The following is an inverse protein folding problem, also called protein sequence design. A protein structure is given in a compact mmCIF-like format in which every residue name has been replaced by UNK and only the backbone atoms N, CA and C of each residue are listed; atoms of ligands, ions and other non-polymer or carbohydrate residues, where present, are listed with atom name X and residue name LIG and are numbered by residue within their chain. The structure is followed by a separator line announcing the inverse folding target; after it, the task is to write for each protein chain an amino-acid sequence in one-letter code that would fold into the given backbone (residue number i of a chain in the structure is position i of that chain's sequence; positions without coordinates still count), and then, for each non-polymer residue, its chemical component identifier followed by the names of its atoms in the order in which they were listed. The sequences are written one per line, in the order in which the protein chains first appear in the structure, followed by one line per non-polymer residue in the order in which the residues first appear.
data_IF_842395947289
#
_entry.id   IF_842395947289
#
_cell.length_a   1.000
_cell.length_b   1.000
_cell.length_c   1.000
_cell.angle_alpha   90.00
_cell.angle_beta   90.00
_cell.angle_gamma   90.00
#
_symmetry.space_group_name_H-M   'P 1'
#
loop_
_entity.id
_entity.type
_entity.pdbx_description
1 polymer ?
#
# COMPACT_ATOMS: atom_id res chain seq x y z
N UNK A 1 40.23 -11.15 26.98
CA UNK A 1 40.94 -11.61 25.81
C UNK A 1 40.33 -11.03 24.60
N UNK A 2 41.47 -9.77 23.77
CA UNK A 2 41.46 -9.15 22.94
C UNK A 2 40.80 -9.91 22.04
N UNK A 3 39.64 -9.85 21.34
CA UNK A 3 38.97 -10.34 20.00
C UNK A 3 39.77 -9.54 19.07
N UNK A 4 40.57 -10.40 18.53
CA UNK A 4 40.95 -9.62 17.22
C UNK A 4 40.02 -9.87 15.96
N UNK A 5 39.23 -9.07 15.31
CA UNK A 5 38.36 -9.69 14.25
C UNK A 5 39.13 -10.18 13.17
N UNK A 6 40.60 -9.88 13.17
CA UNK A 6 41.38 -10.35 12.08
C UNK A 6 41.53 -11.65 11.80
N UNK A 7 41.88 -12.51 13.23
CA UNK A 7 41.79 -13.63 13.40
C UNK A 7 40.90 -14.32 13.81
N UNK A 8 40.09 -13.96 14.09
CA UNK A 8 38.70 -14.64 14.07
C UNK A 8 37.98 -14.88 12.05
N UNK A 9 38.46 -13.84 11.55
CA UNK A 9 38.48 -14.22 10.18
C UNK A 9 39.09 -15.17 9.39
N UNK A 10 40.76 -14.77 10.18
CA UNK A 10 41.50 -16.14 9.28
C UNK A 10 41.19 -17.32 9.99
N UNK A 11 40.72 -17.81 11.11
CA UNK A 11 40.01 -18.87 11.71
C UNK A 11 38.52 -19.44 10.78
N UNK A 12 38.03 -18.29 10.62
CA UNK A 12 36.51 -18.48 9.77
C UNK A 12 37.39 -19.26 8.47
N UNK A 13 37.94 -18.39 7.45
CA UNK A 13 38.47 -18.95 6.60
C UNK A 13 38.88 -19.86 6.24
N UNK A 14 39.55 -20.47 6.96
CA UNK A 14 40.51 -21.51 7.25
C UNK A 14 39.66 -22.61 7.81
N UNK A 15 38.43 -22.12 8.50
CA UNK A 15 37.51 -23.12 8.88
C UNK A 15 37.13 -23.45 7.64
N UNK A 16 36.43 -22.92 7.13
CA UNK A 16 35.68 -22.73 5.62
C UNK A 16 36.58 -23.55 4.47
N UNK A 17 37.57 -23.53 4.70
CA UNK A 17 38.75 -24.23 4.03
C UNK A 17 38.63 -25.92 3.99
N UNK A 18 38.72 -26.20 5.45
CA UNK A 18 38.80 -27.23 5.94
C UNK A 18 37.34 -28.01 5.80
N UNK A 19 36.35 -27.35 5.96
CA UNK A 19 34.83 -28.06 5.40
C UNK A 19 34.45 -28.05 4.00
N UNK A 20 35.06 -27.13 3.39
CA UNK A 20 34.48 -27.35 2.22
C UNK A 20 36.32 -27.25 0.74
N UNK A 21 36.29 -28.86 0.68
CA UNK A 21 37.85 -29.16 -0.32
C UNK A 21 37.84 -28.26 -1.04
N UNK A 22 37.12 -27.33 -1.62
CA UNK A 22 36.99 -26.64 -3.27
C UNK A 22 37.16 -25.02 -2.53
N UNK A 23 37.54 -25.01 -1.28
CA UNK A 23 37.59 -22.90 -0.97
C UNK A 23 38.73 -22.68 -1.79
N UNK A 24 38.16 -21.63 -2.47
CA UNK A 24 38.55 -20.58 -3.50
C UNK A 24 40.26 -20.88 -3.65
N UNK A 25 41.02 -20.77 -3.89
CA UNK A 25 42.51 -20.47 -3.94
C UNK A 25 42.59 -18.72 -4.06
N UNK A 26 41.38 -18.02 -4.35
CA UNK A 26 41.02 -16.66 -3.95
C UNK A 26 41.25 -15.70 -2.33
N UNK A 27 40.40 -16.65 -2.00
CA UNK A 27 40.15 -16.65 -0.23
C UNK A 27 41.29 -16.24 0.23
N UNK A 28 42.54 -16.76 0.18
CA UNK A 28 44.05 -16.58 0.47
C UNK A 28 44.14 -14.59 0.47
N UNK A 29 43.37 -14.50 -0.34
CA UNK A 29 43.39 -12.71 -0.53
C UNK A 29 42.76 -11.95 0.25
N UNK A 30 41.79 -12.24 0.64
CA UNK A 30 40.72 -12.03 1.99
C UNK A 30 41.02 -12.03 3.20
N UNK A 31 41.85 -13.00 3.32
CA UNK A 31 42.63 -13.76 4.74
C UNK A 31 43.84 -12.49 4.56
N UNK A 32 44.22 -11.81 3.70
CA UNK A 32 45.42 -11.01 3.99
C UNK A 32 44.58 -9.61 3.86
N UNK A 33 43.36 -9.45 3.69
CA UNK A 33 42.50 -8.20 4.38
C UNK A 33 42.14 -7.61 3.13
N UNK A 34 41.25 -6.78 3.16
CA UNK A 34 40.38 -5.96 1.89
C UNK A 34 41.51 -5.31 0.67
N UNK A 35 42.25 -4.82 1.24
CA UNK A 35 43.17 -4.03 0.52
C UNK A 35 44.31 -4.59 -0.90
N UNK A 36 44.23 -6.67 -0.29
CA UNK A 36 44.62 -7.42 -1.08
C UNK A 36 44.21 -7.78 -1.93
N UNK A 37 42.80 -7.83 -1.25
CA UNK A 37 41.66 -8.39 -2.19
C UNK A 37 41.51 -7.92 -3.46
N UNK A 38 41.08 -6.44 -3.02
CA UNK A 38 41.00 -5.36 -3.79
C UNK A 38 42.42 -5.25 -5.36
N UNK A 39 43.58 -5.35 -4.40
CA UNK A 39 44.66 -5.48 -5.25
C UNK A 39 44.45 -6.67 -6.66
N UNK A 40 44.41 -7.71 -5.58
CA UNK A 40 44.05 -9.09 -6.89
C UNK A 40 42.65 -8.97 -7.59
N UNK A 41 41.62 -8.28 -7.53
CA UNK A 41 40.43 -7.87 -7.95
C UNK A 41 41.09 -7.00 -9.15
N UNK A 42 41.67 -6.02 -9.21
CA UNK A 42 42.15 -4.80 -10.05
C UNK A 42 42.81 -6.28 -11.36
N UNK A 43 43.61 -6.78 -11.08
CA UNK A 43 44.12 -7.86 -12.12
C UNK A 43 43.49 -9.31 -13.03
N UNK A 44 42.26 -9.25 -12.12
CA UNK A 44 41.17 -10.32 -12.24
C UNK A 44 39.44 -10.11 -12.36
N UNK A 45 39.18 -8.69 -12.96
CA UNK A 45 38.26 -8.10 -13.26
C UNK A 45 36.86 -8.96 -13.19
N UNK A 46 37.76 -10.25 -14.21
CA UNK A 46 36.31 -11.14 -14.85
C UNK A 46 36.30 -12.14 -13.84
N UNK A 47 36.82 -12.33 -12.73
CA UNK A 47 37.16 -13.71 -12.08
C UNK A 47 35.39 -13.52 -11.11
N UNK A 48 34.82 -14.25 -10.93
CA UNK A 48 33.49 -14.60 -10.66
C UNK A 48 34.05 -15.31 -9.37
N UNK A 49 34.35 -14.69 -8.23
CA UNK A 49 34.46 -15.75 -7.12
C UNK A 49 33.64 -16.13 -6.39
N UNK A 50 33.89 -17.42 -5.88
CA UNK A 50 32.69 -18.49 -5.38
C UNK A 50 33.05 -18.22 -3.66
N UNK A 51 32.23 -17.56 -2.86
CA UNK A 51 31.88 -17.49 -1.56
C UNK A 51 30.95 -17.87 -0.89
N UNK A 52 30.18 -18.73 -1.45
CA UNK A 52 28.55 -19.14 -0.86
C UNK A 52 29.26 -19.96 0.26
N UNK A 53 27.78 -19.95 1.03
CA UNK A 53 27.87 -20.19 2.93
C UNK A 53 29.27 -19.49 3.70
N UNK A 54 30.05 -18.92 2.87
CA UNK A 54 31.31 -18.15 4.29
C UNK A 54 30.99 -17.61 5.25
N UNK A 55 31.54 -17.90 6.45
CA UNK A 55 31.42 -16.99 7.50
C UNK A 55 31.98 -15.29 7.70
N UNK A 56 31.56 -14.96 7.56
CA UNK A 56 31.88 -12.97 7.45
C UNK A 56 31.39 -12.18 8.40
N UNK A 57 30.67 -12.65 9.39
CA UNK A 57 30.15 -12.00 10.28
C UNK A 57 30.97 -10.76 11.20
N UNK A 58 30.38 -9.90 11.55
CA UNK A 58 31.18 -8.77 12.02
C UNK A 58 32.54 -8.24 11.51
N UNK A 59 32.81 -8.85 9.92
CA UNK A 59 34.42 -8.53 9.49
C UNK A 59 34.19 -7.27 8.68
N UNK A 60 35.21 -6.34 8.62
CA UNK A 60 35.21 -5.11 8.19
C UNK A 60 35.51 -5.51 7.04
N UNK A 61 34.87 -5.12 5.85
CA UNK A 61 34.83 -5.25 4.62
C UNK A 61 34.79 -3.76 3.82
N UNK A 62 34.90 -2.66 4.63
CA UNK A 62 34.29 -1.49 3.89
C UNK A 62 35.39 -1.42 2.85
N UNK A 63 34.67 -0.88 1.61
CA UNK A 63 34.94 -0.69 0.08
C UNK A 63 35.64 -2.32 -0.41
N UNK A 64 35.37 -3.06 -0.03
CA UNK A 64 35.75 -4.46 -0.49
C UNK A 64 35.10 -4.57 -2.13
N UNK A 65 35.60 -4.83 -3.11
CA UNK A 65 34.90 -5.09 -4.04
C UNK A 65 34.95 -7.24 -4.51
N UNK A 66 33.62 -6.71 -3.84
CA UNK A 66 32.97 -8.32 -4.25
C UNK A 66 31.96 -8.24 -5.30
N UNK A 67 31.84 -7.83 -6.76
CA UNK A 67 31.17 -7.84 -8.17
C UNK A 67 31.40 -8.81 -8.68
N UNK A 68 30.43 -9.61 -8.98
CA UNK A 68 30.39 -10.67 -9.51
C UNK A 68 30.43 -11.63 -8.60
N UNK A 69 30.60 -11.78 -7.45
CA UNK A 69 31.25 -12.74 -6.48
C UNK A 69 29.53 -13.72 -6.24
N UNK A 70 29.61 -15.09 -5.82
CA UNK A 70 29.12 -16.17 -5.47
C UNK A 70 28.76 -15.67 -4.00
N UNK A 71 27.97 -15.30 -3.24
CA UNK A 71 27.56 -14.53 -1.65
C UNK A 71 26.77 -15.98 -1.19
N UNK A 72 26.10 -17.16 -1.97
CA UNK A 72 24.83 -17.43 -1.61
C UNK A 72 24.83 -18.31 -0.18
N UNK A 73 24.13 -17.91 0.63
CA UNK A 73 23.81 -18.15 1.63
C UNK A 73 25.02 -18.17 2.76
N UNK A 74 25.68 -16.70 2.17
CA UNK A 74 27.00 -16.56 3.45
C UNK A 74 26.37 -15.82 4.37
N UNK A 75 27.26 -15.84 5.55
CA UNK A 75 26.96 -15.19 6.77
C UNK A 75 27.50 -13.88 6.73
N UNK A 76 26.96 -12.92 6.46
CA UNK A 76 27.63 -11.46 6.67
C UNK A 76 26.44 -10.37 7.74
N UNK A 77 26.44 -11.16 8.69
CA UNK A 77 25.85 -10.48 9.58
C UNK A 77 26.28 -9.77 10.27
N UNK A 78 26.31 -8.38 11.19
CA UNK A 78 26.96 -7.28 11.90
C UNK A 78 28.29 -7.13 10.81
N UNK A 79 28.91 -7.23 9.90
CA UNK A 79 29.62 -7.24 8.87
C UNK A 79 29.49 -5.58 8.41
N UNK A 80 30.63 -4.56 8.53
CA UNK A 80 31.26 -3.40 7.95
C UNK A 80 31.23 -3.30 6.66
N UNK A 81 29.95 -2.89 5.21
CA UNK A 81 30.23 -3.33 3.75
C UNK A 81 30.42 -1.69 3.55
N UNK A 82 30.78 -0.88 4.16
CA UNK A 82 30.44 0.90 3.61
C UNK A 82 30.96 0.70 2.77
N UNK A 83 30.54 1.49 1.30
CA UNK A 83 31.19 1.24 0.21
C UNK A 83 31.18 0.36 -0.32
N UNK A 84 31.51 -0.82 -0.29
CA UNK A 84 31.61 -2.14 -1.11
C UNK A 84 30.84 -2.06 -2.50
N UNK A 85 31.47 -2.68 -3.40
CA UNK A 85 30.94 -3.04 -4.58
C UNK A 85 30.45 -4.72 -4.60
N UNK A 86 29.35 -4.53 -4.69
CA UNK A 86 28.27 -6.08 -4.67
C UNK A 86 27.60 -5.91 -5.91
N UNK A 87 28.14 -5.00 -7.49
CA UNK A 87 27.58 -5.33 -8.62
C UNK A 87 27.56 -6.56 -8.98
N UNK A 88 26.83 -7.00 -9.21
CA UNK A 88 25.90 -8.06 -10.14
C UNK A 88 26.47 -9.21 -9.09
N UNK A 89 26.78 -9.24 -7.72
CA UNK A 89 26.48 -10.16 -6.82
C UNK A 89 25.66 -10.93 -6.77
N UNK A 90 25.88 -12.78 -6.35
CA UNK A 90 24.80 -13.49 -5.87
C UNK A 90 24.81 -13.32 -4.72
N UNK A 91 23.78 -12.92 -3.84
CA UNK A 91 23.66 -12.87 -2.38
C UNK A 91 22.44 -13.85 -2.33
N UNK A 92 22.02 -14.86 -2.63
CA UNK A 92 20.71 -15.55 -2.63
C UNK A 92 20.70 -15.99 -1.63
N UNK A 93 19.62 -15.82 -0.69
CA UNK A 93 19.70 -16.58 0.66
C UNK A 93 20.78 -15.99 1.47
N UNK A 94 21.66 -15.31 1.34
CA UNK A 94 22.50 -14.53 2.27
C UNK A 94 22.20 -14.00 3.90
N UNK A 95 22.55 -13.86 4.74
CA UNK A 95 22.56 -13.44 5.88
C UNK A 95 23.01 -12.17 5.90
N UNK A 96 22.40 -10.68 5.83
CA UNK A 96 22.88 -9.50 6.32
C UNK A 96 22.21 -8.90 7.30
N UNK A 97 21.81 -9.27 8.24
CA UNK A 97 21.04 -9.19 9.32
C UNK A 97 22.14 -7.98 10.30
N UNK A 98 21.60 -6.87 10.81
CA UNK A 98 22.48 -5.91 11.76
C UNK A 98 24.14 -5.46 10.49
N UNK A 99 24.27 -6.20 9.05
CA UNK A 99 25.13 -5.10 8.43
C UNK A 99 25.45 -3.68 8.31
N UNK A 100 26.45 -3.17 7.82
CA UNK A 100 26.50 -1.90 7.73
C UNK A 100 26.86 -1.99 5.74
N UNK A 101 25.87 -1.63 5.24
CA UNK A 101 26.17 -1.15 3.66
C UNK A 101 25.74 0.14 3.39
N UNK A 102 25.86 1.17 4.05
CA UNK A 102 26.06 2.44 3.58
C UNK A 102 26.68 2.74 2.55
N UNK A 103 25.85 3.58 1.56
CA UNK A 103 26.58 3.78 0.49
C UNK A 103 27.47 2.81 -0.48
N UNK A 104 26.82 1.38 -0.30
CA UNK A 104 27.44 -0.05 -0.62
C UNK A 104 26.80 0.01 -2.59
N UNK A 105 27.67 -0.46 -3.40
CA UNK A 105 26.95 -0.18 -4.83
C UNK A 105 26.41 -1.94 -5.12
N UNK A 106 24.92 -1.74 -4.57
CA UNK A 106 24.34 -3.72 -5.10
C UNK A 106 23.67 -3.66 -6.83
N UNK A 107 24.19 -2.87 -7.06
CA UNK A 107 23.32 -2.65 -8.77
C UNK A 107 22.97 -4.16 -9.34
N UNK A 108 22.10 -4.78 -10.17
CA UNK A 108 22.30 -5.84 -10.56
C UNK A 108 22.24 -6.84 -9.84
N UNK A 109 22.44 -6.55 -8.19
CA UNK A 109 23.03 -8.11 -7.23
C UNK A 109 21.32 -8.73 -7.41
N UNK A 110 21.81 -9.78 -7.36
CA UNK A 110 20.72 -11.41 -6.86
C UNK A 110 20.90 -11.07 -5.19
N UNK A 111 19.29 -10.61 -4.64
CA UNK A 111 18.90 -10.93 -2.99
C UNK A 111 18.17 -11.78 -2.57
N UNK A 112 17.56 -12.84 -3.73
CA UNK A 112 16.32 -13.70 -3.38
C UNK A 112 16.38 -14.06 -2.13
N UNK A 113 15.58 -14.52 -0.81
CA UNK A 113 15.47 -14.57 0.15
C UNK A 113 16.75 -14.19 1.09
N UNK A 114 16.99 -12.76 0.96
CA UNK A 114 18.34 -13.00 1.67
C UNK A 114 17.53 -11.90 2.80
N UNK A 115 18.41 -12.09 4.07
CA UNK A 115 18.00 -11.50 5.38
C UNK A 115 18.84 -10.24 5.54
N UNK A 116 17.98 -8.87 5.28
CA UNK A 116 18.65 -7.41 5.77
C UNK A 116 18.10 -6.88 6.76
N UNK A 117 17.31 -7.49 8.18
CA UNK A 117 16.66 -7.21 9.24
C UNK A 117 17.69 -6.03 9.47
N UNK A 118 17.16 -5.23 10.12
CA UNK A 118 17.82 -4.25 11.09
C UNK A 118 18.88 -3.57 10.07
N UNK A 119 19.37 -3.98 9.24
CA UNK A 119 20.74 -3.44 8.17
C UNK A 119 20.46 -1.75 7.73
N UNK A 120 21.95 -1.36 7.74
CA UNK A 120 22.19 -0.09 7.17
C UNK A 120 22.41 -0.09 6.00
N UNK A 121 21.10 0.42 4.89
CA UNK A 121 21.22 0.66 3.82
C UNK A 121 21.14 2.26 2.81
N UNK A 122 21.78 3.30 4.33
CA UNK A 122 21.62 4.46 3.53
C UNK A 122 22.59 4.64 2.34
N UNK A 123 21.73 5.68 1.22
CA UNK A 123 22.52 5.38 0.39
C UNK A 123 23.26 4.95 -0.33
N UNK A 124 22.52 3.63 -0.46
CA UNK A 124 23.01 2.39 -0.72
C UNK A 124 22.48 2.47 -2.67
N UNK A 125 23.08 1.78 -3.67
CA UNK A 125 22.45 2.04 -5.02
C UNK A 125 21.87 0.30 -5.09
N UNK A 126 21.17 0.15 -5.08
CA UNK A 126 20.70 -1.44 -5.31
C UNK A 126 19.14 -1.15 -6.83
N UNK A 127 19.78 -0.62 -7.41
CA UNK A 127 19.23 -0.30 -8.93
C UNK A 127 19.01 -1.84 -9.54
N UNK A 128 17.94 -2.13 -10.60
CA UNK A 128 17.60 -3.32 -11.07
C UNK A 128 18.51 -4.62 -10.38
N UNK A 129 18.52 -4.21 -8.62
CA UNK A 129 18.62 -5.78 -7.95
C UNK A 129 16.98 -6.89 -7.61
N UNK A 130 16.93 -7.82 -7.34
CA UNK A 130 16.44 -8.79 -7.30
C UNK A 130 16.20 -9.34 -5.64
N UNK A 131 15.64 -8.27 -4.74
CA UNK A 131 15.86 -8.69 -3.27
C UNK A 131 13.69 -9.65 -3.35
N UNK A 132 13.45 -10.10 -4.29
CA UNK A 132 11.94 -11.23 -4.22
C UNK A 132 12.24 -11.95 -3.11
N UNK A 133 11.42 -11.59 -2.07
CA UNK A 133 11.37 -12.53 -0.90
C UNK A 133 11.98 -12.13 0.06
N UNK A 134 12.83 -10.74 0.25
CA UNK A 134 13.77 -10.62 0.94
C UNK A 134 13.40 -10.13 2.27
N UNK A 135 13.81 -9.83 3.38
CA UNK A 135 13.36 -9.15 4.57
C UNK A 135 14.23 -8.11 4.68
N UNK A 136 13.77 -6.55 4.96
CA UNK A 136 14.46 -5.63 5.02
C UNK A 136 13.71 -4.89 6.56
N UNK A 137 12.90 -5.75 7.75
CA UNK A 137 12.44 -5.69 8.15
C UNK A 137 13.69 -4.40 9.21
N UNK A 138 12.91 -3.59 9.69
CA UNK A 138 13.81 -2.19 10.71
C UNK A 138 14.59 -1.65 10.25
N UNK A 139 14.96 -1.91 8.49
CA UNK A 139 16.35 -1.29 7.89
C UNK A 139 16.25 -0.22 7.57
N UNK A 140 17.26 0.63 7.76
CA UNK A 140 17.23 1.94 6.82
C UNK A 140 17.59 2.08 5.78
N UNK A 141 17.14 2.34 4.77
CA UNK A 141 17.33 2.77 3.59
C UNK A 141 17.31 4.37 2.89
N UNK A 142 17.08 5.03 3.97
CA UNK A 142 17.18 6.76 3.67
C UNK A 142 18.23 7.09 2.57
N UNK A 143 17.77 7.18 1.59
CA UNK A 143 18.60 7.85 0.48
C UNK A 143 18.71 7.27 -0.50
N UNK A 144 18.55 5.60 -0.14
CA UNK A 144 18.86 4.74 -1.00
C UNK A 144 18.03 4.65 -2.89
N UNK A 145 18.70 3.99 -3.62
CA UNK A 145 18.01 4.06 -4.77
C UNK A 145 17.63 2.41 -5.08
N UNK A 146 16.10 2.00 -5.14
CA UNK A 146 15.98 1.03 -6.06
C UNK A 146 15.41 0.69 -6.80
N UNK A 147 15.48 2.05 -7.70
CA UNK A 147 14.70 2.22 -8.96
C UNK A 147 15.02 0.89 -10.11
N UNK A 148 13.74 0.53 -10.37
CA UNK A 148 14.24 -0.55 -11.57
C UNK A 148 14.50 -2.24 -10.68
N UNK A 149 14.30 -2.13 -9.41
CA UNK A 149 14.21 -3.15 -8.84
C UNK A 149 13.06 -4.29 -8.95
N UNK A 150 13.31 -5.54 -8.43
CA UNK A 150 12.80 -6.76 -8.68
C UNK A 150 12.07 -7.34 -7.13
N UNK A 151 11.27 -6.27 -6.57
CA UNK A 151 11.04 -6.66 -5.04
C UNK A 151 9.78 -7.54 -4.48
N UNK A 152 9.17 -8.11 -5.57
CA UNK A 152 7.68 -8.68 -5.17
C UNK A 152 8.30 -9.72 -4.04
N UNK A 153 6.75 -9.21 -3.03
CA UNK A 153 6.84 -10.03 -1.64
C UNK A 153 8.32 -9.95 -0.81
N UNK A 154 8.68 -8.53 -0.90
CA UNK A 154 9.54 -8.28 -0.13
C UNK A 154 9.24 -7.41 1.04
N UNK A 155 9.45 -7.73 2.49
CA UNK A 155 9.07 -6.99 3.53
C UNK A 155 10.16 -5.80 4.02
N UNK A 156 9.36 -4.69 4.44
CA UNK A 156 9.75 -3.59 4.36
C UNK A 156 9.42 -3.04 5.72
N UNK A 157 8.58 -4.16 6.34
CA UNK A 157 7.56 -3.90 8.24
C UNK A 157 9.19 -2.50 8.60
N UNK A 158 8.16 -1.62 9.66
CA UNK A 158 9.52 -0.97 10.15
C UNK A 158 10.76 -0.18 10.01
N UNK A 159 10.73 -0.20 8.94
CA UNK A 159 11.77 0.60 7.88
C UNK A 159 11.38 1.72 7.70
N UNK A 160 13.13 2.00 7.96
CA UNK A 160 13.07 3.53 7.46
C UNK A 160 13.38 3.74 6.18
N UNK A 161 12.47 4.37 5.11
CA UNK A 161 12.64 4.59 3.38
C UNK A 161 12.76 6.05 3.56
N UNK A 162 12.76 6.99 4.06
CA UNK A 162 12.95 8.39 3.99
C UNK A 162 13.95 9.01 2.59
N UNK A 163 13.16 9.03 1.62
CA UNK A 163 14.12 9.68 0.48
C UNK A 163 14.12 8.43 -0.46
N UNK A 164 13.72 7.76 -0.20
CA UNK A 164 14.24 6.24 -1.25
C UNK A 164 13.39 5.97 -2.15
N UNK A 165 14.14 5.93 -3.65
CA UNK A 165 13.78 5.89 -4.77
C UNK A 165 13.61 4.47 -5.10
N UNK A 166 12.17 4.47 -5.48
CA UNK A 166 11.61 2.89 -5.96
C UNK A 166 10.84 3.33 -7.29
N UNK A 167 11.20 4.21 -7.82
CA UNK A 167 10.28 4.44 -9.62
C UNK A 167 11.17 3.37 -10.25
N UNK A 168 9.70 2.76 -10.86
CA UNK A 168 9.79 1.90 -12.03
C UNK A 168 9.95 0.25 -11.21
N UNK A 169 9.98 0.05 -9.73
CA UNK A 169 10.13 -1.12 -9.09
C UNK A 169 9.08 -1.83 -9.36
N UNK A 170 9.08 -2.93 -8.96
CA UNK A 170 8.10 -4.20 -9.29
C UNK A 170 8.05 -4.74 -7.50
N UNK A 171 6.82 -3.98 -7.30
CA UNK A 171 6.72 -4.16 -5.39
C UNK A 171 5.35 -5.29 -5.32
N UNK A 172 5.24 -5.95 -5.89
CA UNK A 172 3.64 -6.69 -5.99
C UNK A 172 3.26 -7.84 -4.93
N UNK A 173 2.54 -7.43 -3.95
CA UNK A 173 2.46 -8.12 -2.26
C UNK A 173 3.93 -7.65 -1.59
N UNK A 174 4.49 -6.29 -2.20
CA UNK A 174 5.74 -6.44 -0.91
C UNK A 174 4.67 -5.79 0.47
N UNK A 175 5.57 -5.88 1.25
CA UNK A 175 4.83 -5.32 2.74
C UNK A 175 5.66 -4.32 3.27
N UNK A 176 4.81 -2.81 3.25
CA UNK A 176 5.28 -1.60 3.99
C UNK A 176 4.72 -1.11 5.59
N UNK A 177 3.92 -2.03 6.21
CA UNK A 177 3.49 -2.16 7.03
C UNK A 177 4.33 -1.22 8.34
N UNK A 178 3.61 -0.02 8.88
CA UNK A 178 4.38 0.63 10.19
C UNK A 178 5.69 1.59 9.67
N UNK A 179 5.70 1.60 8.21
CA UNK A 179 7.20 1.68 7.35
C UNK A 179 7.27 3.68 7.25
N UNK A 180 8.43 3.69 7.33
CA UNK A 180 8.29 5.44 7.11
C UNK A 180 9.28 5.87 6.47
N UNK A 181 8.10 6.33 5.06
CA UNK A 181 8.35 6.54 3.76
C UNK A 181 8.01 8.06 3.61
N UNK A 182 8.81 9.07 4.07
CA UNK A 182 8.30 10.11 4.06
C UNK A 182 9.32 11.01 2.49
N UNK A 183 9.06 11.35 1.94
CA UNK A 183 9.38 11.97 0.93
C UNK A 183 10.36 10.85 -0.77
N UNK A 184 9.53 9.51 -0.42
CA UNK A 184 9.76 8.47 -1.48
C UNK A 184 9.73 9.41 -2.69
N UNK A 185 9.86 8.48 -3.85
CA UNK A 185 9.40 8.30 -5.26
C UNK A 185 9.16 6.72 -5.46
N UNK A 186 7.79 6.74 -5.94
CA UNK A 186 7.23 5.06 -6.14
C UNK A 186 6.73 5.58 -7.42
N UNK A 187 7.55 6.61 -8.33
CA UNK A 187 6.82 7.17 -9.59
C UNK A 187 6.91 5.62 -11.08
N UNK A 188 5.36 5.47 -11.60
CA UNK A 188 5.59 4.16 -12.26
C UNK A 188 5.83 2.73 -11.69
N UNK A 189 5.94 2.72 -10.10
CA UNK A 189 6.10 1.85 -9.65
C UNK A 189 4.65 1.00 -9.86
N UNK A 190 4.82 -0.36 -9.52
CA UNK A 190 3.58 -1.75 -9.44
C UNK A 190 3.42 -2.20 -7.67
N UNK A 191 2.81 -1.65 -7.61
CA UNK A 191 2.35 -2.11 -6.17
C UNK A 191 0.92 -2.76 -5.65
N UNK A 192 0.82 -3.43 -6.95
CA UNK A 192 -0.47 -4.21 -6.87
C UNK A 192 -0.50 -4.96 -5.42
N UNK A 193 -1.48 -5.40 -5.03
CA UNK A 193 -1.61 -6.19 -3.49
C UNK A 193 -0.47 -5.44 -2.18
N UNK A 194 0.34 -4.60 -2.98
CA UNK A 194 1.36 -4.25 -1.35
C UNK A 194 0.35 -3.61 -0.08
N UNK A 195 1.10 -4.47 1.12
CA UNK A 195 0.26 -3.53 2.21
C UNK A 195 1.32 -2.55 2.70
N UNK A 196 0.53 -1.43 2.98
CA UNK A 196 0.89 -0.23 3.09
C UNK A 196 -0.05 0.45 4.55
N UNK A 197 -0.51 -0.62 4.96
CA UNK A 197 -0.66 -0.69 6.60
C UNK A 197 -0.07 0.24 7.24
N UNK A 198 -0.75 1.72 8.47
CA UNK A 198 -0.17 3.19 8.80
C UNK A 198 1.21 3.49 8.55
N UNK A 199 1.81 3.53 6.99
CA UNK A 199 2.64 3.22 6.16
C UNK A 199 2.60 5.26 6.38
N UNK A 200 3.57 5.39 6.66
CA UNK A 200 3.84 7.32 6.40
C UNK A 200 4.55 7.89 5.43
N UNK A 201 3.36 7.77 4.24
CA UNK A 201 3.73 8.33 2.92
C UNK A 201 3.73 10.36 2.99
N UNK A 202 4.32 10.62 3.78
CA UNK A 202 4.17 12.51 3.42
C UNK A 202 5.37 13.17 2.66
N UNK A 203 4.27 13.30 1.95
CA UNK A 203 5.33 14.22 0.16
C UNK A 203 5.54 13.06 -0.43
N UNK A 204 5.67 11.72 -0.32
CA UNK A 204 6.03 11.21 -1.11
C UNK A 204 5.23 11.30 -2.92
N UNK A 205 6.06 10.68 -4.01
CA UNK A 205 5.77 11.09 -5.11
C UNK A 205 4.94 9.65 -5.59
N UNK A 206 3.81 8.87 -6.03
CA UNK A 206 3.06 7.79 -6.49
C UNK A 206 3.24 8.11 -7.78
N UNK A 207 3.43 9.43 -8.50
CA UNK A 207 2.46 9.65 -10.42
C UNK A 207 2.74 8.45 -10.81
N UNK A 208 1.69 7.61 -11.37
CA UNK A 208 1.46 6.81 -12.57
C UNK A 208 1.72 5.64 -11.76
N UNK A 209 1.95 5.00 -10.40
CA UNK A 209 2.05 4.42 -9.74
C UNK A 209 0.61 3.68 -9.81
N UNK A 210 0.95 1.90 -10.11
CA UNK A 210 -0.30 1.17 -9.87
C UNK A 210 -0.44 0.27 -8.41
N UNK A 211 -1.05 0.72 -7.63
CA UNK A 211 -1.58 0.38 -6.11
C UNK A 211 -2.71 -0.50 -6.14
N UNK A 212 -3.27 -1.23 -7.57
CA UNK A 212 -4.44 -2.02 -7.83
C UNK A 212 -4.41 -2.98 -6.12
N UNK A 213 -5.62 -3.12 -5.48
CA UNK A 213 -5.96 -4.15 -4.16
C UNK A 213 -4.68 -3.84 -3.02
N UNK A 214 -4.29 -2.54 -3.52
CA UNK A 214 -3.13 -2.27 -2.24
C UNK A 214 -3.88 -1.72 -1.08
N UNK A 215 -3.44 -2.03 0.52
CA UNK A 215 -4.08 -1.78 1.37
C UNK A 215 -3.73 -0.68 2.23
N UNK A 216 -4.21 0.34 2.08
CA UNK A 216 -3.55 1.88 2.60
C UNK A 216 -4.69 2.00 4.21
N UNK A 217 -5.10 1.20 4.80
CA UNK A 217 -5.55 1.05 5.92
C UNK A 217 -4.94 2.43 7.21
N UNK A 218 -5.26 3.00 7.40
CA UNK A 218 -4.13 4.25 8.54
C UNK A 218 -3.17 4.46 8.18
N UNK A 219 -2.79 4.63 6.46
CA UNK A 219 -1.65 5.24 6.07
C UNK A 219 -1.63 6.75 5.83
N UNK A 220 -0.79 7.70 6.15
CA UNK A 220 -0.56 8.82 5.82
C UNK A 220 0.24 9.29 4.62
N UNK A 221 -0.90 10.10 3.83
CA UNK A 221 -0.55 10.48 2.27
C UNK A 221 -0.39 11.86 2.56
N UNK A 222 -0.22 12.53 3.42
CA UNK A 222 -0.38 13.88 3.81
C UNK A 222 1.00 14.64 2.51
N UNK A 223 0.42 15.25 1.87
CA UNK A 223 0.90 16.33 0.63
C UNK A 223 1.61 14.91 -0.28
N UNK A 224 1.22 14.20 -0.16
CA UNK A 224 1.82 13.25 -1.23
C UNK A 224 1.31 12.94 -2.75
N UNK A 225 1.83 12.64 -4.06
CA UNK A 225 1.30 13.23 -5.34
C UNK A 225 1.02 11.51 -5.89
N UNK A 226 0.18 11.35 -5.89
CA UNK A 226 -1.18 10.88 -6.53
C UNK A 226 -1.41 10.28 -7.68
N UNK A 227 -0.91 11.90 -8.48
CA UNK A 227 -1.28 12.05 -9.88
C UNK A 227 -0.96 10.86 -10.49
N UNK A 228 -2.11 10.60 -11.93
CA UNK A 228 -2.50 9.56 -12.83
C UNK A 228 -2.51 8.30 -12.34
N UNK A 229 -2.26 8.03 -10.81
CA UNK A 229 -2.32 6.44 -10.24
C UNK A 229 -3.46 5.69 -10.11
N UNK A 230 -3.66 4.46 -10.24
CA UNK A 230 -4.28 3.11 -10.45
C UNK A 230 -4.50 2.97 -8.93
N UNK A 231 -5.65 3.10 -8.20
CA UNK A 231 -5.82 2.80 -7.22
C UNK A 231 -7.19 2.09 -7.39
N UNK A 232 -7.61 1.37 -8.13
CA UNK A 232 -8.05 0.55 -8.04
C UNK A 232 -8.63 -0.36 -7.16
N UNK A 233 -9.61 -0.69 -6.70
CA UNK A 233 -10.10 -1.50 -5.12
C UNK A 233 -8.95 -2.00 -3.92
N UNK A 234 -8.64 -0.42 -4.22
CA UNK A 234 -8.14 -0.13 -2.52
C UNK A 234 -8.71 0.07 -1.13
N UNK A 235 -8.07 -0.67 -0.17
CA UNK A 235 -8.50 -0.22 0.92
C UNK A 235 -7.70 0.73 1.85
N UNK A 236 -8.59 2.29 2.06
CA UNK A 236 -8.18 3.09 2.53
C UNK A 236 -8.85 4.05 3.64
N UNK A 237 -9.41 2.84 4.75
CA UNK A 237 -10.33 2.88 5.92
C UNK A 237 -9.05 3.78 6.69
N UNK A 238 -9.71 4.99 7.38
CA UNK A 238 -8.72 5.77 8.32
C UNK A 238 -7.43 6.33 8.16
N UNK A 239 -7.56 6.17 5.97
CA UNK A 239 -6.15 7.17 5.97
C UNK A 239 -6.33 8.55 5.82
N UNK A 240 -5.41 9.13 5.75
CA UNK A 240 -5.09 10.76 5.73
C UNK A 240 -4.23 11.00 4.36
N UNK A 241 -5.67 11.86 3.55
CA UNK A 241 -4.92 12.17 2.10
C UNK A 241 -5.53 14.06 2.12
N UNK A 242 -4.80 14.35 3.40
CA UNK A 242 -4.68 15.62 3.23
C UNK A 242 -3.81 16.36 2.19
N UNK A 243 -4.24 17.44 1.51
CA UNK A 243 -3.07 18.02 1.13
C UNK A 243 -2.61 17.22 -0.54
N UNK A 244 -3.08 15.87 -0.56
CA UNK A 244 -2.58 15.07 -1.57
C UNK A 244 -3.30 15.69 -3.13
N UNK A 245 -1.95 15.36 -4.00
CA UNK A 245 -2.57 15.68 -5.26
C UNK A 245 -3.14 14.06 -5.82
N UNK A 246 -4.86 13.85 -6.12
CA UNK A 246 -4.98 13.05 -7.03
C UNK A 246 -5.79 12.99 -8.17
N UNK A 247 -5.39 14.07 -8.93
CA UNK A 247 -5.54 14.66 -10.81
C UNK A 247 -5.20 13.76 -11.22
N UNK A 248 -6.30 12.85 -12.07
CA UNK A 248 -6.25 11.94 -13.37
C UNK A 248 -6.06 10.49 -12.52
N UNK A 249 -6.09 9.81 -11.00
CA UNK A 249 -5.96 9.35 -10.26
C UNK A 249 -7.56 7.74 -10.54
N UNK A 250 -7.62 7.10 -10.66
CA UNK A 250 -8.59 6.13 -10.73
C UNK A 250 -8.79 5.57 -9.29
N UNK A 251 -10.09 5.61 -9.25
CA UNK A 251 -10.43 5.11 -7.77
C UNK A 251 -11.18 4.32 -7.78
N UNK A 252 -11.60 3.09 -8.63
CA UNK A 252 -12.33 2.26 -8.55
C UNK A 252 -12.76 1.60 -7.72
N UNK A 253 -14.00 1.08 -6.54
CA UNK A 253 -14.09 0.69 -5.59
C UNK A 253 -13.14 0.53 -4.60
N UNK A 254 -12.96 2.09 -4.29
CA UNK A 254 -12.31 2.53 -3.30
C UNK A 254 -13.16 2.35 -1.65
N UNK A 255 -12.12 1.29 -0.88
CA UNK A 255 -12.74 1.09 0.48
C UNK A 255 -12.57 2.13 1.48
N UNK A 256 -13.49 3.23 1.53
CA UNK A 256 -12.98 4.34 2.98
C UNK A 256 -14.20 4.48 3.35
N UNK A 257 -13.92 5.58 4.70
CA UNK A 257 -14.96 5.09 5.67
C UNK A 257 -15.07 7.38 6.11
N UNK A 258 -15.74 7.32 7.18
CA UNK A 258 -15.74 8.51 7.84
C UNK A 258 -14.54 9.28 8.77
N UNK A 259 -12.94 8.16 8.86
CA UNK A 259 -11.95 8.85 9.61
C UNK A 259 -11.47 8.74 8.69
N UNK A 260 -11.69 8.29 7.21
CA UNK A 260 -10.30 8.80 5.72
C UNK A 260 -10.69 10.19 5.79
N UNK A 261 -9.70 10.79 6.05
CA UNK A 261 -9.66 12.60 5.45
C UNK A 261 -8.94 12.87 4.01
N UNK A 262 -9.74 13.26 3.36
CA UNK A 262 -9.75 13.91 2.17
C UNK A 262 -9.31 15.26 2.00
N UNK A 263 -9.54 16.24 3.45
CA UNK A 263 -9.38 17.78 3.35
C UNK A 263 -7.58 18.05 2.32
N UNK A 264 -8.52 19.69 2.09
CA UNK A 264 -7.36 20.24 1.38
C UNK A 264 -6.90 19.25 -0.12
N UNK A 265 -7.08 18.37 -0.46
CA UNK A 265 -6.65 17.22 -1.83
C UNK A 265 -7.13 17.75 -2.80
N UNK A 266 -5.89 17.86 -4.08
CA UNK A 266 -6.24 18.35 -5.00
C UNK A 266 -6.31 18.02 -6.15
N UNK A 267 -7.21 17.61 -6.94
CA UNK A 267 -7.80 17.02 -7.38
C UNK A 267 -8.76 17.37 -9.10
N UNK A 268 -8.39 17.93 -9.77
CA UNK A 268 -9.01 18.58 -10.80
C UNK A 268 -10.02 17.43 -11.88
N UNK A 269 -9.23 16.34 -11.74
CA UNK A 269 -10.19 15.28 -12.34
C UNK A 269 -10.10 13.99 -11.87
N UNK A 270 -10.82 12.81 -11.61
CA UNK A 270 -10.57 11.34 -11.27
C UNK A 270 -11.17 10.61 -12.63
N UNK A 271 -10.93 9.41 -11.80
CA UNK A 271 -11.69 8.02 -12.53
C UNK A 271 -12.37 7.12 -11.72
N UNK A 272 -14.05 6.80 -11.55
CA UNK A 272 -14.60 5.92 -10.77
C UNK A 272 -14.33 4.86 -11.96
N UNK A 273 -13.96 4.48 -13.52
CA UNK A 273 -14.35 3.26 -13.85
C UNK A 273 -13.21 3.66 -14.93
N UNK A 274 -12.48 2.57 -15.42
CA UNK A 274 -11.62 2.93 -16.59
C UNK A 274 -12.80 3.51 -17.51
N UNK A 275 -13.24 4.31 -17.85
CA UNK A 275 -14.16 5.28 -18.59
C UNK A 275 -14.94 6.26 -18.43
N UNK A 276 -15.01 5.72 -17.05
CA UNK A 276 -15.92 7.21 -16.09
C UNK A 276 -15.48 8.84 -15.27
N UNK A 277 -15.05 9.16 -16.64
CA UNK A 277 -14.09 10.50 -15.91
C UNK A 277 -14.88 11.34 -14.77
N UNK A 278 -14.58 11.77 -13.58
CA UNK A 278 -15.15 13.10 -12.99
C UNK A 278 -14.44 14.27 -13.09
N UNK A 279 -14.87 15.17 -13.22
CA UNK A 279 -16.39 15.33 -13.86
C UNK A 279 -16.37 15.12 -14.71
N UNK A 280 -17.39 14.85 -15.62
CA UNK A 280 -17.41 14.70 -16.84
C UNK A 280 -17.00 15.75 -18.15
N UNK A 281 -17.00 15.36 -18.64
CA UNK A 281 -16.30 16.03 -20.27
C UNK A 281 -14.95 16.61 -20.10
N UNK A 282 -14.28 18.15 -20.36
CA UNK A 282 -13.29 18.57 -19.83
C UNK A 282 -13.19 19.56 -18.97
N UNK A 283 -14.16 19.78 -17.83
CA UNK A 283 -14.59 20.52 -16.58
C UNK A 283 -13.41 20.29 -15.55
N UNK A 284 -12.99 20.73 -14.53
CA UNK A 284 -12.06 20.59 -13.47
C UNK A 284 -13.22 20.61 -12.52
N UNK A 285 -12.80 19.68 -11.34
CA UNK A 285 -13.42 20.17 -10.12
C UNK A 285 -13.51 21.56 -9.11
N UNK A 286 -14.17 22.00 -8.52
CA UNK A 286 -13.98 22.97 -7.85
C UNK A 286 -13.58 23.22 -6.38
N UNK A 287 -13.11 24.06 -5.87
CA UNK A 287 -12.48 24.07 -4.86
C UNK A 287 -13.99 23.51 -3.85
N UNK A 288 -13.11 22.49 -2.82
CA UNK A 288 -13.92 21.53 -1.88
C UNK A 288 -15.28 20.86 -2.94
N UNK A 289 -14.91 20.63 -4.40
CA UNK A 289 -16.17 19.84 -4.92
C UNK A 289 -15.52 18.41 -5.03
N UNK A 290 -14.19 18.08 -4.96
CA UNK A 290 -14.33 16.81 -4.95
C UNK A 290 -14.42 16.07 -3.90
N UNK A 291 -13.89 16.89 -2.59
CA UNK A 291 -14.67 15.77 -1.56
C UNK A 291 -15.68 15.39 -1.08
N UNK A 292 -16.47 16.64 -1.87
CA UNK A 292 -18.19 16.14 -1.64
C UNK A 292 -18.39 15.09 -2.39
N UNK A 293 -17.93 15.06 -3.74
CA UNK A 293 -18.27 14.77 -4.81
C UNK A 293 -18.18 12.87 -4.43
N UNK A 294 -16.59 12.78 -3.91
CA UNK A 294 -16.54 11.69 -3.54
C UNK A 294 -17.01 10.85 -1.94
N UNK A 295 -17.48 11.55 -1.26
CA UNK A 295 -18.30 11.07 -0.09
C UNK A 295 -19.65 10.68 -0.50
N UNK A 296 -20.11 11.94 -1.47
CA UNK A 296 -21.32 11.45 -2.11
C UNK A 296 -21.08 10.04 -2.97
N UNK A 297 -20.72 9.54 -4.04
CA UNK A 297 -20.52 8.83 -4.43
C UNK A 297 -19.91 7.69 -3.59
N UNK A 298 -19.18 7.38 -2.89
CA UNK A 298 -18.53 6.22 -2.64
C UNK A 298 -18.37 5.80 -0.94
N UNK A 299 -19.38 6.72 -0.39
CA UNK A 299 -19.74 6.89 0.79
C UNK A 299 -21.58 6.25 1.05
N UNK A 300 -22.51 6.31 -0.32
CA UNK A 300 -23.47 5.99 -0.01
C UNK A 300 -23.48 4.42 0.11
N UNK A 301 -24.87 3.97 0.38
CA UNK A 301 -25.51 2.63 0.87
C UNK A 301 -26.24 2.91 -0.63
N UNK A 302 -26.14 1.54 -1.17
CA UNK A 302 -26.73 1.81 -2.49
C UNK A 302 -27.97 0.26 -2.34
N UNK A 303 -29.14 0.25 -1.88
CA UNK A 303 -30.14 -0.44 -2.26
C UNK A 303 -31.09 -0.68 -3.36
N UNK A 304 -31.27 -1.81 -3.74
CA UNK A 304 -32.09 -1.84 -4.74
C UNK A 304 -33.47 -3.28 -4.29
N UNK A 305 -34.28 -2.44 -5.03
CA UNK A 305 -36.20 -3.30 -4.53
C UNK A 305 -36.51 -3.85 -5.60
N UNK A 306 -36.77 -4.84 -5.93
CA UNK A 306 -36.94 -5.32 -7.34
C UNK A 306 -38.45 -5.24 -7.18
N UNK A 307 -39.44 -5.42 -6.42
CA UNK A 307 -40.77 -5.23 -6.18
C UNK A 307 -41.50 -4.14 -5.33
N UNK A 308 -40.55 -2.83 -5.90
CA UNK A 308 -41.00 -2.07 -5.36
C UNK A 308 -40.30 -1.86 -3.41
N UNK A 309 -40.83 -0.86 -2.95
CA UNK A 309 -40.41 -0.69 -1.76
C UNK A 309 -41.81 -0.43 -0.47
N UNK A 310 -41.72 -1.24 0.58
CA UNK A 310 -43.31 -0.23 1.59
C UNK A 310 -42.10 0.90 2.02
N UNK A 311 -42.57 2.24 1.90
CA UNK A 311 -41.67 3.27 2.65
C UNK A 311 -42.18 3.27 4.23
N UNK A 312 -43.43 2.64 4.53
CA UNK A 312 -43.25 2.76 6.25
C UNK A 312 -42.85 1.13 6.81
N UNK A 313 -41.99 -0.15 6.31
CA UNK A 313 -41.13 -0.49 6.46
C UNK A 313 -39.46 -0.04 6.29
N UNK A 314 -39.60 0.53 5.45
CA UNK A 314 -38.58 1.08 4.92
C UNK A 314 -37.57 2.47 5.84
N UNK A 315 -38.53 2.97 6.57
CA UNK A 315 -38.27 4.25 7.81
C UNK A 315 -38.22 3.36 8.89
N UNK A 316 -39.22 2.54 9.15
CA UNK A 316 -38.65 1.75 10.54
C UNK A 316 -37.36 0.86 10.70
N UNK A 317 -37.22 0.23 9.18
CA UNK A 317 -35.93 0.18 9.50
C UNK A 317 -34.71 0.68 9.77
N UNK A 318 -34.46 2.01 8.93
CA UNK A 318 -33.40 3.10 9.08
C UNK A 318 -33.23 3.67 10.59
N UNK A 319 -34.88 4.11 10.80
CA UNK A 319 -34.69 4.49 12.45
C UNK A 319 -34.15 3.50 13.67
N UNK A 320 -34.60 1.85 13.20
CA UNK A 320 -34.49 0.96 14.23
C UNK A 320 -32.98 0.87 14.29
N UNK A 321 -31.88 0.24 12.96
CA UNK A 321 -30.84 1.04 12.82
C UNK A 321 -30.13 1.83 13.04
N UNK A 322 -30.57 3.45 12.83
CA UNK A 322 -30.27 4.76 13.58
C UNK A 322 -30.22 4.52 15.21
N UNK A 323 -30.48 3.84 15.56
CA UNK A 323 -31.27 3.92 17.36
C UNK A 323 -29.95 2.85 17.90
N UNK A 324 -30.11 2.09 17.29
CA UNK A 324 -28.88 1.14 18.07
C UNK A 324 -27.51 1.14 17.69
N UNK A 325 -27.25 2.06 16.37
CA UNK A 325 -26.28 2.58 16.19
C UNK A 325 -25.71 4.23 16.08
N UNK A 326 -25.70 4.72 17.73
CA UNK A 326 -25.30 6.38 18.18
C UNK A 326 -24.50 7.12 16.98
N UNK A 327 -23.84 6.97 16.59
CA UNK A 327 -23.30 7.67 15.64
C UNK A 327 -23.24 7.83 14.14
N UNK A 328 -24.54 7.07 13.69
CA UNK A 328 -24.72 6.40 12.40
C UNK A 328 -25.72 7.48 12.27
N UNK A 329 -25.73 8.16 11.18
CA UNK A 329 -26.59 9.05 10.59
C UNK A 329 -27.15 8.87 9.19
N UNK A 330 -28.45 8.07 9.22
CA UNK A 330 -29.27 7.93 7.57
C UNK A 330 -29.51 8.69 7.01
N UNK A 331 -29.56 8.79 5.54
CA UNK A 331 -30.01 9.96 4.85
C UNK A 331 -30.15 9.67 3.75
N UNK A 332 -32.00 10.33 3.35
CA UNK A 332 -32.02 9.84 1.60
C UNK A 332 -31.26 10.45 0.75
N UNK A 333 -30.51 9.71 0.04
CA UNK A 333 -29.33 11.11 -0.70
C UNK A 333 -30.72 10.95 -2.50
N UNK A 334 -30.47 9.81 -2.92
CA UNK A 334 -31.56 10.02 -4.18
C UNK A 334 -32.39 8.55 -3.91
N UNK A 335 -33.05 8.57 -4.79
CA UNK A 335 -33.44 7.09 -5.31
C UNK A 335 -33.96 7.42 -7.11
N UNK A 336 -33.71 6.04 -7.80
CA UNK A 336 -34.19 5.89 -9.11
C UNK A 336 -34.76 4.94 -9.21
N UNK A 337 -35.92 4.85 -10.53
CA UNK A 337 -36.51 4.03 -10.99
C UNK A 337 -35.81 3.33 -12.34
N UNK A 338 -34.82 2.62 -12.10
CA UNK A 338 -34.56 1.92 -13.52
C UNK A 338 -35.19 1.15 -14.51
N UNK A 339 -35.06 1.21 -15.77
CA UNK A 339 -35.79 1.03 -16.73
C UNK A 339 -36.23 -0.43 -16.95
N UNK A 340 -35.80 -1.15 -16.27
CA UNK A 340 -36.18 -2.89 -15.55
C UNK A 340 -37.07 -2.72 -14.78
N UNK A 341 -37.55 -1.68 -13.98
CA UNK A 341 -38.69 -1.41 -13.03
C UNK A 341 -38.37 -1.54 -11.76
N UNK A 342 -36.31 -1.35 -11.43
CA UNK A 342 -36.39 -1.95 -10.17
C UNK A 342 -36.25 -0.39 -9.42
N UNK A 343 -36.35 -0.63 -8.08
CA UNK A 343 -36.31 0.97 -7.49
C UNK A 343 -34.97 0.63 -6.86
N UNK A 344 -34.15 1.72 -7.00
CA UNK A 344 -32.76 1.60 -6.36
C UNK A 344 -32.71 3.10 -5.60
N UNK A 345 -32.90 2.83 -3.79
CA UNK A 345 -32.24 4.32 -3.06
C UNK A 345 -30.94 4.13 -3.13
N UNK A 346 -30.63 5.23 -2.79
CA UNK A 346 -29.06 5.54 -2.10
C UNK A 346 -29.34 6.43 -0.73
N UNK A 347 -28.58 5.66 0.06
CA UNK A 347 -28.58 6.08 1.48
C UNK A 347 -27.73 6.90 1.93
N UNK A 348 -27.34 8.09 2.35
CA UNK A 348 -25.93 8.87 3.42
C UNK A 348 -26.28 7.85 4.34
N UNK A 349 -25.13 7.29 4.76
CA UNK A 349 -24.76 6.87 6.06
C UNK A 349 -23.26 6.84 6.99
N UNK A 350 -23.69 8.45 7.17
CA UNK A 350 -22.71 9.18 7.80
C UNK A 350 -22.21 8.39 8.70
N UNK A 351 -20.90 7.97 9.25
CA UNK A 351 -20.60 7.93 10.74
C UNK A 351 -20.80 6.25 11.05
N UNK A 352 -21.02 5.61 9.41
CA UNK A 352 -21.12 3.89 9.52
C UNK A 352 -19.50 3.35 9.75
N UNK A 353 -19.00 2.55 10.53
CA UNK A 353 -18.30 2.25 10.25
C UNK A 353 -17.60 0.93 9.60
N UNK A 354 -18.68 0.19 9.41
CA UNK A 354 -19.00 -0.63 8.26
C UNK A 354 -20.19 -0.42 8.07
N UNK A 355 -20.52 -0.58 6.37
CA UNK A 355 -21.31 -0.49 5.57
C UNK A 355 -22.43 -1.14 4.92
N UNK A 356 -21.04 -2.40 5.08
CA UNK A 356 -21.73 -4.03 4.62
C UNK A 356 -22.82 -4.37 5.74
N UNK A 357 -22.07 -4.07 6.87
CA UNK A 357 -23.13 -4.59 8.41
C UNK A 357 -23.95 -3.64 8.20
N UNK A 358 -23.78 -2.44 8.35
CA UNK A 358 -24.83 -1.53 8.19
C UNK A 358 -26.23 -1.70 7.77
N UNK A 359 -25.98 -2.40 6.13
CA UNK A 359 -26.53 -2.49 5.10
C UNK A 359 -27.41 -4.07 5.57
N UNK A 360 -27.05 -5.13 6.09
CA UNK A 360 -27.38 -5.90 6.56
C UNK A 360 -28.33 -5.55 7.48
N UNK A 361 -28.17 -4.81 8.91
CA UNK A 361 -28.97 -4.61 9.84
C UNK A 361 -30.37 -4.17 9.09
N UNK A 362 -29.68 -3.09 8.20
CA UNK A 362 -31.32 -2.40 7.29
C UNK A 362 -31.89 -3.61 6.73
N UNK A 363 -31.33 -4.38 5.93
CA UNK A 363 -32.30 -5.55 5.45
C UNK A 363 -33.11 -6.49 6.36
N UNK A 364 -32.68 -6.66 7.39
CA UNK A 364 -33.14 -7.16 8.48
C UNK A 364 -34.30 -6.95 8.99
N UNK A 365 -33.79 -5.27 9.81
CA UNK A 365 -35.03 -4.34 9.93
C UNK A 365 -35.70 -4.42 9.25
N UNK A 366 -35.80 -4.06 7.70
CA UNK A 366 -36.59 -4.29 6.61
C UNK A 366 -37.93 -5.27 6.73
N UNK A 367 -37.26 -6.83 6.56
CA UNK A 367 -37.34 -7.67 6.55
C UNK A 367 -38.83 -7.97 7.99
N UNK A 368 -38.27 -7.46 9.02
CA UNK A 368 -39.18 -7.38 10.31
C UNK A 368 -39.80 -6.45 10.24
N UNK A 369 -39.99 -5.90 9.77
CA UNK A 369 -41.13 -3.98 9.49
C UNK A 369 -41.89 -4.50 8.87
N UNK A 370 -42.07 -5.41 7.51
CA UNK A 370 -42.75 -5.91 6.71
C UNK A 370 -44.17 -6.16 7.30
N UNK A 371 -45.03 -5.71 6.96
CA UNK A 371 -46.54 -6.08 7.52
C UNK A 371 -46.49 -7.79 6.79
N UNK A 372 -47.12 -8.51 7.86
CA UNK A 372 -47.36 -9.84 7.96
C UNK A 372 -48.43 -10.23 6.71
N UNK A 373 -48.20 -11.46 5.77
CA UNK A 373 -48.35 -11.35 4.61
C UNK A 373 -50.34 -11.68 5.08
N UNK A 374 -51.06 -10.82 4.73
CA UNK A 374 -52.41 -10.89 4.84
C UNK A 374 -52.81 -11.95 3.38
N UNK A 375 -53.81 -12.69 4.12
CA UNK A 375 -54.08 -13.53 3.20
C UNK A 375 -54.88 -13.05 1.96
N UNK A 376 -54.50 -13.51 0.90
CA UNK A 376 -54.84 -12.69 -0.20
C UNK A 376 -56.29 -12.54 -0.62
N UNK A 377 -56.36 -10.77 -0.31
CA UNK A 377 -57.63 -10.37 -0.77
C UNK A 377 -57.26 -10.09 -2.27
N UNK A 378 -57.57 -11.29 -3.34
CA UNK A 378 -57.43 -10.79 -4.95
C UNK A 378 -57.81 -9.28 -5.18
N UNK A 379 -57.01 -8.03 -5.75
CA UNK A 379 -57.63 -7.02 -6.51
C UNK A 379 -57.46 -5.67 -5.79
N UNK A 380 -56.45 -5.68 -4.76
CA UNK A 380 -55.78 -4.28 -4.55
C UNK A 380 -55.05 -3.62 -5.59
N UNK A 381 -55.12 -2.57 -5.82
CA UNK A 381 -54.05 -1.54 -6.94
C UNK A 381 -53.31 -1.76 -6.66
N UNK A 382 -51.52 -2.02 -7.32
CA UNK A 382 -50.34 -1.49 -6.50
C UNK A 382 -50.49 0.09 -5.86
N UNK A 383 -49.81 -0.14 -5.25
CA UNK A 383 -49.64 1.41 -4.17
C UNK A 383 -49.08 2.13 -4.55
N UNK A 384 -49.92 3.45 -4.90
CA UNK A 384 -49.59 4.63 -6.18
C UNK A 384 -48.16 5.10 -5.04
N UNK A 385 -47.24 5.58 -6.47
CA UNK A 385 -46.70 6.74 -5.84
C UNK A 385 -46.46 7.92 -4.84
N UNK A 386 -45.51 7.66 -3.91
CA UNK A 386 -45.82 8.53 -2.84
C UNK A 386 -45.62 10.26 -3.46
N UNK A 387 -46.86 10.93 -3.40
CA UNK A 387 -46.97 12.50 -3.84
C UNK A 387 -45.41 12.64 -3.10
N UNK A 388 -45.15 13.55 -4.08
CA UNK A 388 -43.93 14.87 -3.70
C UNK A 388 -44.11 15.27 -2.23
N UNK A 389 -45.60 15.40 -1.63
CA UNK A 389 -45.22 15.64 -0.14
C UNK A 389 -45.00 14.71 1.08
N UNK A 390 -45.72 13.22 0.59
CA UNK A 390 -44.96 12.05 0.98
C UNK A 390 -43.76 12.18 0.70
N UNK A 391 -42.74 11.97 0.11
CA UNK A 391 -41.53 11.65 -0.23
C UNK A 391 -40.67 12.89 0.75
N UNK A 392 -41.20 14.29 0.67
CA UNK A 392 -40.85 15.09 1.30
C UNK A 392 -41.33 14.61 3.44
N UNK A 393 -41.91 14.42 3.79
CA UNK A 393 -42.04 14.25 5.15
C UNK A 393 -41.27 12.74 5.36
N UNK A 394 -41.14 11.74 4.61
CA UNK A 394 -40.04 10.57 4.30
C UNK A 394 -38.70 11.67 4.56
N UNK A 395 -38.28 12.32 3.72
CA UNK A 395 -36.99 12.68 3.74
C UNK A 395 -36.60 13.98 4.94
N UNK A 396 -37.51 14.44 5.59
CA UNK A 396 -37.70 14.96 6.94
C UNK A 396 -37.64 14.32 8.03
N UNK A 397 -38.23 13.00 7.97
CA UNK A 397 -38.12 12.35 8.80
C UNK A 397 -37.05 11.31 9.05
N UNK A 398 -36.25 11.48 8.26
CA UNK A 398 -34.96 10.81 7.70
C UNK A 398 -33.60 12.09 8.13
N UNK A 399 -33.39 13.06 7.87
CA UNK A 399 -32.79 14.37 7.98
C UNK A 399 -33.34 15.09 9.02
N UNK A 400 -33.16 14.66 10.46
CA UNK A 400 -33.59 15.75 11.33
C UNK A 400 -31.81 16.86 11.31
N UNK A 401 -32.30 18.02 10.56
CA UNK A 401 -31.51 19.13 11.19
C UNK A 401 -29.95 19.00 9.91
N UNK A 402 -29.57 20.26 9.17
CA UNK A 402 -30.49 21.60 8.95
C UNK A 402 -30.74 21.75 7.31
N UNK A 403 -31.44 22.52 6.31
CA UNK A 403 -30.91 22.89 5.58
C UNK A 403 -30.66 22.90 4.17
N UNK A 404 -31.13 22.67 2.94
CA UNK A 404 -30.48 23.25 1.21
C UNK A 404 -32.04 23.93 0.83
N UNK A 405 -30.97 25.09 0.30
CA UNK A 405 -32.10 25.38 -0.97
C UNK A 405 -31.86 24.82 -2.38
N UNK A 406 -33.56 24.28 -2.20
CA UNK A 406 -33.44 24.14 -3.67
C UNK A 406 -33.00 25.26 -4.98
N UNK A 407 -32.62 24.04 -6.27
CA UNK A 407 -32.66 24.64 -7.61
C UNK A 407 -33.62 23.95 -7.88
N UNK A 408 -34.77 24.01 -9.18
CA UNK A 408 -35.90 23.64 -9.38
C UNK A 408 -35.66 22.53 -10.09
#
# INVERSE_FOLDING_TARGET
MTDNPRLALIERIATARREWRWANSELVHLEKGVNAWNHWRSRQSEAKPDLSGIDLRGVDLKGVNLSHAKLIRADLSGADLTGANLTGADLGQANLTRANLQGAILVDTDLIWAKLVETNLRKADLRRSKPIEAEFIGADLSEASLADAKLSRASFMDAVLCRTDFSRSKLLEANFSDAILAQCSFADAILIGADLWRAQLTGANLTSATLTGAKLNKADFTRANLSSADLTEVEARGARFMGTVLTGACIQGWEIDSETSLSDAVCDYLYLTRGDRLPEGTRSFMPGEFEQTVRNELMAIEWTFPQGIDWSAFVSACQSVSAVNPDLQLGLQSFEQRASGELVVRLDATGARDRAAVFQQLRTAYQAALPSPKPSAKGAPPEQEPSCHSLWAIAQTLSRVQHLPMVP
#
